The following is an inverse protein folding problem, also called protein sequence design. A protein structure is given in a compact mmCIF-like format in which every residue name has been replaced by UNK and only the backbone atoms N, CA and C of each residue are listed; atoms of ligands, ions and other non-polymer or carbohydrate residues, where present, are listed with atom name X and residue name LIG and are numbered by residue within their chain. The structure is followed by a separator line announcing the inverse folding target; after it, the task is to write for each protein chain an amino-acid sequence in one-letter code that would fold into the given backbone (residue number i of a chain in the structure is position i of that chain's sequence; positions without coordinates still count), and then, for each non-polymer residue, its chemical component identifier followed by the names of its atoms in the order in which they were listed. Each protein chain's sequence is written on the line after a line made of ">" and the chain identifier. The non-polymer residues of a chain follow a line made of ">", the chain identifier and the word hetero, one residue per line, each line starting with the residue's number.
data_IF_050526922894
#
_entry.id   IF_050526922894
#
_cell.length_a   1.000
_cell.length_b   1.000
_cell.length_c   1.000
_cell.angle_alpha   90.00
_cell.angle_beta   90.00
_cell.angle_gamma   90.00
#
_symmetry.space_group_name_H-M   'P 1'
#
loop_
_entity.id
_entity.type
_entity.pdbx_description
1 polymer ?
#
# COMPACT_ATOMS: atom_id res chain seq x y z
N UNK A 1 18.70 -5.05 -7.45
CA UNK A 1 17.74 -5.35 -8.54
C UNK A 1 16.48 -6.76 -7.52
N UNK A 2 15.43 -6.23 -7.14
CA UNK A 2 14.54 -6.89 -6.43
C UNK A 2 13.86 -8.08 -6.72
N UNK A 3 13.94 -9.30 -6.25
CA UNK A 3 13.75 -10.12 -6.36
C UNK A 3 11.63 -10.08 -7.03
N UNK A 4 11.53 -10.97 -8.09
CA UNK A 4 10.07 -11.17 -8.96
C UNK A 4 9.26 -11.31 -8.33
N UNK A 5 8.61 -10.52 -7.72
CA UNK A 5 7.62 -10.10 -6.55
C UNK A 5 6.45 -10.87 -7.50
N UNK A 6 5.44 -12.14 -7.44
CA UNK A 6 4.30 -13.04 -8.37
C UNK A 6 3.26 -11.48 -8.53
N UNK A 7 3.19 -11.34 -9.34
CA UNK A 7 1.98 -10.10 -10.42
C UNK A 7 0.62 -10.12 -9.08
N UNK A 8 -0.17 -11.13 -8.12
CA UNK A 8 -0.86 -10.40 -7.18
C UNK A 8 -0.09 -9.64 -6.06
N UNK A 9 0.65 -10.09 -5.44
CA UNK A 9 1.48 -9.22 -4.49
C UNK A 9 1.97 -7.89 -4.95
N UNK A 10 2.65 -8.09 -6.14
CA UNK A 10 2.78 -6.18 -6.81
C UNK A 10 1.83 -5.22 -7.16
N UNK A 11 0.67 -6.39 -7.38
CA UNK A 11 -0.63 -5.59 -7.31
C UNK A 11 -0.99 -4.75 -5.84
N UNK A 12 -1.29 -5.70 -4.77
CA UNK A 12 -1.43 -5.36 -3.77
C UNK A 12 -0.42 -3.98 -2.81
N UNK A 13 0.86 -4.39 -3.25
CA UNK A 13 1.86 -2.75 -3.11
C UNK A 13 1.21 -1.91 -3.89
N UNK A 14 1.15 -1.94 -5.22
CA UNK A 14 1.22 -0.61 -5.88
C UNK A 14 -0.65 0.05 -5.12
N UNK A 15 -1.53 -1.11 -4.81
CA UNK A 15 -2.80 -0.41 -4.53
C UNK A 15 -2.92 -0.09 -2.92
N UNK A 16 -1.71 -0.45 -1.84
CA UNK A 16 -1.75 -0.14 -0.78
C UNK A 16 -1.14 1.52 -0.76
N UNK A 17 -0.06 1.31 -1.38
CA UNK A 17 0.80 2.37 -2.12
C UNK A 17 -0.01 3.28 -2.53
N UNK A 18 -1.05 3.46 -3.69
CA UNK A 18 -1.86 4.45 -3.73
C UNK A 18 -3.07 5.24 -2.89
N UNK A 19 -2.91 3.77 -1.91
CA UNK A 19 -4.27 4.39 -0.93
C UNK A 19 -3.53 4.59 -0.01
N UNK A 20 -2.09 4.58 0.40
CA UNK A 20 -1.50 5.52 1.54
C UNK A 20 -1.36 7.21 0.81
N UNK A 21 -1.02 6.88 0.08
CA UNK A 21 -0.11 8.40 -0.86
C UNK A 21 -2.03 9.25 -1.00
N UNK A 22 -2.60 9.01 -1.31
CA UNK A 22 -3.85 9.41 -1.64
C UNK A 22 -4.84 9.97 -0.28
N UNK A 23 -4.03 8.93 0.47
CA UNK A 23 -5.02 9.45 2.28
C UNK A 23 -3.85 10.80 2.51
N UNK A 24 -2.48 10.09 2.77
CA UNK A 24 -1.43 11.31 3.07
C UNK A 24 -1.47 12.71 2.80
N UNK A 25 -2.00 12.51 0.85
CA UNK A 25 -2.06 13.92 0.32
C UNK A 25 -3.69 15.10 1.13
N UNK A 26 -4.57 14.04 1.50
CA UNK A 26 -5.60 14.69 2.41
C UNK A 26 -4.67 16.14 3.19
N UNK A 27 -3.92 16.31 3.74
CA UNK A 27 -3.29 17.32 4.38
C UNK A 27 -2.82 18.38 3.50
N UNK A 28 -3.46 18.72 2.33
CA UNK A 28 -3.00 19.69 1.38
C UNK A 28 -4.02 20.52 1.34
N UNK A 29 -5.10 20.11 1.70
CA UNK A 29 -6.71 20.87 2.47
C UNK A 29 -6.09 22.04 3.47
N UNK A 30 -6.04 20.86 4.91
CA UNK A 30 -5.62 22.40 5.90
C UNK A 30 -4.33 23.10 5.98
N UNK A 31 -3.48 22.30 4.88
CA UNK A 31 -2.21 23.00 4.58
C UNK A 31 -2.95 24.15 4.18
N UNK A 32 -3.85 24.23 2.82
CA UNK A 32 -4.22 25.86 2.25
C UNK A 32 -4.83 26.63 3.33
N UNK A 33 -5.94 25.95 3.87
CA UNK A 33 -5.95 26.62 4.85
C UNK A 33 -5.38 27.53 5.98
N UNK A 34 -4.46 26.75 6.61
CA UNK A 34 -3.50 27.15 7.23
C UNK A 34 -2.43 28.75 6.60
N UNK A 35 -2.68 28.66 5.20
CA UNK A 35 -1.61 29.79 4.74
C UNK A 35 -2.45 30.70 4.58
N UNK A 36 -4.16 30.44 4.79
CA UNK A 36 -5.33 32.19 4.56
C UNK A 36 -5.28 31.93 3.65
N UNK A 37 -6.21 32.99 3.02
CA UNK A 37 -5.95 33.49 1.55
C UNK A 37 -5.05 33.42 0.56
N UNK A 38 -3.69 33.08 1.11
CA UNK A 38 -2.37 33.28 0.14
C UNK A 38 -1.91 31.63 0.03
N UNK A 39 -2.82 30.60 0.48
CA UNK A 39 -3.33 29.18 0.08
C UNK A 39 -4.30 28.87 -1.07
N UNK A 40 -4.69 30.03 -1.91
CA UNK A 40 -5.41 30.18 -3.04
C UNK A 40 -4.35 30.24 -4.41
N UNK A 41 -2.80 30.82 -3.79
CA UNK A 41 -2.57 31.71 -5.03
C UNK A 41 -1.64 30.15 -5.98
N UNK A 42 -2.30 30.38 -7.41
CA UNK A 42 -1.53 29.98 -8.06
C UNK A 42 -0.15 29.28 -8.38
N UNK A 43 1.01 30.47 -7.65
CA UNK A 43 2.18 30.02 -7.36
C UNK A 43 2.99 29.20 -6.45
N UNK A 44 1.43 28.88 -5.33
CA UNK A 44 2.06 28.26 -3.94
C UNK A 44 1.87 26.84 -4.67
N UNK A 45 1.15 26.52 -5.56
CA UNK A 45 0.60 25.07 -6.40
C UNK A 45 -0.14 24.15 -4.92
N UNK A 46 -0.42 24.81 -4.52
CA UNK A 46 -1.24 23.77 -3.19
C UNK A 46 -2.47 22.84 -3.36
N UNK A 47 -3.40 23.75 -3.58
CA UNK A 47 -4.61 23.91 -4.81
C UNK A 47 -4.61 22.77 -5.67
N UNK A 48 -3.41 23.13 -6.82
CA UNK A 48 -3.20 22.27 -8.09
C UNK A 48 -2.99 20.95 -7.63
N UNK A 49 -2.11 21.28 -6.20
CA UNK A 49 -1.55 19.46 -6.12
C UNK A 49 -2.73 18.86 -5.30
N UNK A 50 -3.56 19.45 -4.75
CA UNK A 50 -4.51 18.83 -3.72
C UNK A 50 -5.48 18.19 -5.19
N UNK A 51 -5.81 19.24 -5.61
CA UNK A 51 -6.49 18.63 -7.33
C UNK A 51 -5.95 17.58 -7.95
N UNK A 52 -4.72 17.47 -8.02
CA UNK A 52 -4.54 16.64 -9.03
C UNK A 52 -4.38 14.89 -8.30
N UNK A 53 -4.14 15.28 -7.01
CA UNK A 53 -4.34 13.58 -6.34
C UNK A 53 -5.97 13.65 -5.95
N UNK A 54 -6.20 14.28 -6.23
CA UNK A 54 -8.34 14.11 -5.89
C UNK A 54 -8.17 13.15 -7.56
N UNK A 55 -7.57 13.47 -8.65
CA UNK A 55 -7.52 12.67 -9.83
C UNK A 55 -7.52 11.67 -9.67
N UNK A 56 -5.85 11.81 -9.13
CA UNK A 56 -5.21 9.90 -8.58
C UNK A 56 -6.05 9.61 -8.24
N UNK A 57 -6.72 9.57 -6.67
CA UNK A 57 -7.60 8.85 -6.30
C UNK A 57 -8.43 7.93 -7.01
N UNK A 58 -8.81 8.06 -8.35
CA UNK A 58 -9.81 7.76 -9.28
C UNK A 58 -9.52 7.15 -10.60
N UNK A 59 -7.79 7.92 -11.06
CA UNK A 59 -7.07 7.10 -12.44
C UNK A 59 -6.71 5.59 -12.29
N UNK A 60 -6.44 5.04 -12.97
CA UNK A 60 -6.12 4.02 -12.66
C UNK A 60 -6.67 2.95 -11.84
N UNK A 61 -8.31 3.01 -11.40
CA UNK A 61 -9.07 2.27 -10.79
C UNK A 61 -9.92 3.40 -9.81
N UNK A 62 -10.85 3.11 -8.60
CA UNK A 62 -11.22 4.09 -7.63
C UNK A 62 -10.29 3.36 -6.42
N UNK A 63 -10.03 4.21 -5.68
CA UNK A 63 -8.88 4.10 -4.81
C UNK A 63 -9.68 2.90 -3.22
N UNK A 64 -11.14 3.43 -3.71
CA UNK A 64 -11.68 2.55 -2.46
C UNK A 64 -12.27 1.18 -3.00
N UNK A 65 -12.52 0.96 -4.31
CA UNK A 65 -12.47 0.10 -5.11
C UNK A 65 -11.37 -1.27 -5.12
N UNK A 66 -10.44 -0.27 -5.36
CA UNK A 66 -9.03 -1.04 -5.18
C UNK A 66 -8.39 -2.02 -3.69
N UNK A 67 -8.79 -0.93 -2.66
CA UNK A 67 -9.35 -1.80 -1.25
C UNK A 67 -9.99 -2.72 -1.17
N UNK A 68 -11.53 -2.47 -1.83
CA UNK A 68 -12.08 -3.41 -1.60
C UNK A 68 -11.55 -4.94 -1.96
N UNK A 69 -11.29 -4.99 -3.36
CA UNK A 69 -10.70 -5.87 -4.36
C UNK A 69 -9.71 -6.42 -3.73
N UNK A 70 -8.72 -5.68 -2.65
CA UNK A 70 -7.48 -6.41 -2.09
C UNK A 70 -8.26 -6.90 -0.64
N UNK A 71 -9.15 -6.34 0.20
CA UNK A 71 -9.74 -7.03 1.09
C UNK A 71 -10.36 -8.52 0.42
N UNK A 72 -11.06 -8.60 -0.49
CA UNK A 72 -11.86 -9.67 -0.93
C UNK A 72 -10.66 -10.88 -1.34
N UNK A 73 -9.79 -10.45 -2.26
CA UNK A 73 -8.70 -11.22 -2.61
C UNK A 73 -7.52 -11.87 -1.92
N UNK A 74 -7.98 -11.34 -0.04
CA UNK A 74 -7.20 -11.61 0.30
C UNK A 74 -6.94 -12.37 1.57
N UNK A 75 -5.82 -13.30 1.97
CA UNK A 75 -5.63 -14.97 2.20
C UNK A 75 -6.72 -15.26 3.34
N UNK A 76 -7.29 -13.83 4.23
CA UNK A 76 -7.58 -13.54 5.58
C UNK A 76 -8.94 -13.29 5.50
N UNK A 77 -9.93 -13.83 4.57
CA UNK A 77 -11.12 -13.84 4.22
C UNK A 77 -11.85 -15.32 4.77
N UNK A 78 -10.18 -16.04 4.32
CA UNK A 78 -11.11 -17.65 5.37
C UNK A 78 -9.29 -17.96 5.69
N UNK A 79 -10.39 -18.61 6.79
CA UNK A 79 -9.21 -19.45 8.04
C UNK A 79 -7.85 -20.02 7.46
N UNK A 80 -8.40 -21.10 6.68
CA UNK A 80 -7.28 -22.14 5.63
C UNK A 80 -6.67 -20.85 4.61
N UNK A 81 -6.96 -20.00 3.99
CA UNK A 81 -6.01 -19.05 3.36
C UNK A 81 -5.11 -18.25 3.96
N UNK A 82 -5.81 -18.05 5.29
CA UNK A 82 -5.02 -17.27 6.31
C UNK A 82 -3.62 -18.43 7.14
N UNK A 83 -4.20 -19.13 7.33
CA UNK A 83 -3.10 -20.65 7.62
C UNK A 83 -2.29 -20.31 6.92
N UNK A 84 -2.72 -21.07 5.86
CA UNK A 84 -1.58 -21.10 4.53
C UNK A 84 -0.61 -20.34 4.13
N UNK A 85 -1.34 -18.65 4.45
CA UNK A 85 -0.43 -17.70 4.35
C UNK A 85 0.56 -17.37 5.82
N UNK A 86 -0.17 -17.51 6.71
CA UNK A 86 0.83 -17.74 7.76
C UNK A 86 2.06 -18.39 8.25
N UNK A 87 1.51 -19.72 7.49
CA UNK A 87 2.57 -20.83 7.52
C UNK A 87 3.75 -20.74 6.01
N UNK A 88 2.89 -19.72 5.52
CA UNK A 88 4.35 -19.28 4.62
C UNK A 88 5.62 -17.91 5.02
N UNK A 89 5.16 -17.68 6.11
CA UNK A 89 5.82 -16.46 6.61
C UNK A 89 7.58 -16.93 7.24
N UNK A 90 8.24 -16.78 6.67
CA UNK A 90 9.80 -17.04 7.06
C UNK A 90 9.71 -16.40 8.70
N UNK A 91 9.08 -15.54 9.21
CA UNK A 91 9.14 -15.09 10.55
C UNK A 91 8.35 -15.83 11.74
N UNK A 92 7.59 -16.78 11.34
CA UNK A 92 7.51 -17.78 12.23
C UNK A 92 7.94 -19.22 12.11
N UNK A 93 9.08 -19.09 11.27
CA UNK A 93 10.15 -19.96 11.43
C UNK A 93 10.90 -20.60 12.93
N UNK A 94 10.71 -22.04 13.05
CA UNK A 94 11.06 -22.26 14.31
C UNK A 94 12.92 -21.87 13.89
N UNK A 95 13.52 -21.26 14.96
CA UNK A 95 15.50 -21.22 14.84
C UNK A 95 15.76 -23.00 14.62
N UNK A 96 15.19 -23.93 14.37
CA UNK A 96 15.51 -25.21 13.68
C UNK A 96 15.90 -25.47 13.06
N UNK A 97 14.38 -25.15 11.96
CA UNK A 97 15.34 -25.24 10.18
C UNK A 97 16.33 -24.93 9.99
N UNK A 98 16.88 -23.64 10.56
CA UNK A 98 17.80 -23.21 9.87
C UNK A 98 19.57 -23.93 10.23
N UNK A 99 19.49 -25.01 10.94
CA UNK A 99 20.49 -25.79 11.62
C UNK A 99 20.47 -26.54 10.19
N UNK A 100 21.71 -26.06 8.86
CA UNK A 100 22.22 -26.92 7.96
C UNK A 100 22.53 -28.26 8.97
N UNK A 101 22.07 -29.87 8.43
CA UNK A 101 23.15 -31.22 9.28
C UNK A 101 24.12 -30.61 8.95
N UNK A 102 25.09 -30.86 10.05
CA UNK A 102 26.74 -31.05 10.02
C UNK A 102 27.14 -32.06 9.25
N UNK A 103 26.47 -32.86 8.60
CA UNK A 103 26.97 -34.06 7.83
C UNK A 103 27.32 -33.30 6.17
N UNK A 104 26.93 -32.41 5.88
CA UNK A 104 27.51 -31.67 4.63
C UNK A 104 29.02 -30.73 5.31
N UNK A 105 29.53 -31.13 5.96
CA UNK A 105 30.99 -30.52 6.27
C UNK A 105 31.86 -31.80 5.92
#
# INVERSE_FOLDING_TARGET
>A
MCPDLSDPTQHALASIFKATVVKASQVLRPLAERCGWQGLFAYNQISELDLTFQGNAIAEGDTLVLCIHLYVTAPITSDKSWESFMNSLQAFKSPEEFITPLSKL
#
